data_IF_728528588622
#
_entry.id   IF_728528588622
#
_cell.length_a   1.000
_cell.length_b   1.000
_cell.length_c   1.000
_cell.angle_alpha   90.00
_cell.angle_beta   90.00
_cell.angle_gamma   90.00
#
_symmetry.space_group_name_H-M   'P 1'
#
loop_
_entity.id
_entity.type
_entity.pdbx_description
1 polymer ?
#
# COMPACT_ATOMS: atom_id res chain seq x y z
N UNK A 1 -32.09 -5.00 -23.98
CA UNK A 1 -30.87 -3.81 -23.47
C UNK A 1 -29.83 -4.33 -22.47
N UNK A 2 -30.26 -4.28 -21.55
CA UNK A 2 -29.05 -4.74 -20.51
C UNK A 2 -28.50 -5.90 -20.44
N UNK A 3 -28.44 -6.84 -21.73
CA UNK A 3 -27.41 -8.26 -21.98
C UNK A 3 -26.54 -7.32 -22.43
N UNK A 4 -26.43 -6.18 -23.52
CA UNK A 4 -25.27 -5.78 -24.36
C UNK A 4 -24.67 -4.80 -23.78
N UNK A 5 -25.41 -4.81 -22.65
CA UNK A 5 -24.12 -3.34 -21.83
C UNK A 5 -22.56 -4.21 -21.45
N UNK A 6 -23.40 -5.41 -21.26
CA UNK A 6 -22.45 -6.44 -20.18
C UNK A 6 -21.23 -6.72 -20.73
N UNK A 7 -21.42 -6.99 -22.38
CA UNK A 7 -20.45 -7.67 -23.36
C UNK A 7 -19.40 -6.08 -23.89
N UNK A 8 -19.68 -4.76 -24.06
CA UNK A 8 -19.06 -4.21 -24.40
C UNK A 8 -18.02 -3.52 -23.38
N UNK A 9 -18.68 -4.22 -21.59
CA UNK A 9 -17.60 -3.31 -21.07
C UNK A 9 -16.50 -4.78 -20.48
N UNK A 10 -16.81 -5.93 -21.19
CA UNK A 10 -16.24 -7.28 -20.75
C UNK A 10 -15.06 -7.37 -21.60
N UNK A 11 -15.04 -7.27 -23.24
CA UNK A 11 -14.27 -7.20 -24.16
C UNK A 11 -12.87 -5.83 -24.06
N UNK A 12 -13.14 -4.84 -23.75
CA UNK A 12 -12.48 -3.74 -23.91
C UNK A 12 -11.10 -3.90 -22.90
N UNK A 13 -10.03 -3.71 -22.58
CA UNK A 13 -9.03 -3.47 -21.90
C UNK A 13 -8.96 -2.04 -21.54
N UNK A 14 -8.64 -1.86 -20.33
CA UNK A 14 -8.68 -0.01 -19.88
C UNK A 14 -7.63 0.74 -21.01
N UNK A 15 -7.06 0.01 -21.45
CA UNK A 15 -6.02 0.48 -22.76
C UNK A 15 -6.72 0.73 -23.96
N UNK A 16 -8.07 0.02 -24.39
CA UNK A 16 -8.80 0.16 -25.46
C UNK A 16 -9.63 1.42 -25.04
N UNK A 17 -10.06 1.38 -23.72
CA UNK A 17 -11.02 2.78 -23.56
C UNK A 17 -10.36 3.92 -23.37
N UNK A 18 -8.93 4.20 -22.48
CA UNK A 18 -8.24 5.20 -22.69
C UNK A 18 -7.84 5.60 -24.34
N UNK A 19 -7.42 4.47 -25.21
CA UNK A 19 -7.15 4.79 -26.35
C UNK A 19 -8.44 5.62 -27.54
N UNK A 20 -9.50 5.10 -27.34
CA UNK A 20 -10.88 5.55 -27.86
C UNK A 20 -11.38 6.69 -27.53
N UNK A 21 -10.71 7.36 -25.99
CA UNK A 21 -10.99 8.41 -25.43
C UNK A 21 -9.87 9.46 -26.00
N UNK A 22 -8.43 9.26 -25.41
CA UNK A 22 -7.51 10.20 -26.22
C UNK A 22 -8.22 10.62 -27.91
N UNK A 23 -8.53 9.75 -28.50
CA UNK A 23 -8.45 9.38 -30.41
C UNK A 23 -9.91 10.47 -30.48
N UNK A 24 -11.14 10.28 -29.55
CA UNK A 24 -12.04 11.48 -29.45
C UNK A 24 -12.04 12.68 -29.26
N UNK A 25 -11.24 12.79 -27.98
CA UNK A 25 -10.75 14.31 -27.99
C UNK A 25 -9.67 14.73 -28.60
N UNK A 26 -8.81 14.39 -29.28
CA UNK A 26 -7.85 14.70 -30.09
C UNK A 26 -8.73 15.75 -31.26
N UNK A 27 -9.83 14.75 -31.71
CA UNK A 27 -10.59 15.18 -33.21
C UNK A 27 -11.46 16.22 -32.74
N UNK A 28 -11.81 16.28 -31.47
CA UNK A 28 -12.89 16.78 -30.77
C UNK A 28 -14.22 16.90 -31.11
N UNK A 29 -14.37 15.34 -31.04
CA UNK A 29 -15.37 14.53 -31.03
C UNK A 29 -16.10 13.81 -29.99
N UNK A 30 -15.86 14.40 -28.69
CA UNK A 30 -16.29 14.21 -27.29
C UNK A 30 -17.43 13.99 -27.76
N UNK A 31 -18.51 14.41 -28.21
CA UNK A 31 -20.06 14.56 -28.31
C UNK A 31 -20.04 13.67 -29.16
N UNK A 32 -19.45 12.87 -30.07
CA UNK A 32 -19.73 12.06 -31.58
C UNK A 32 -19.81 11.05 -30.60
N UNK A 33 -19.18 10.34 -29.22
CA UNK A 33 -19.38 8.60 -28.51
C UNK A 33 -21.03 8.72 -28.07
N UNK A 34 -21.24 7.10 -28.83
CA UNK A 34 -22.52 6.97 -28.98
C UNK A 34 -22.79 6.81 -27.21
N UNK A 35 -24.30 6.98 -27.57
CA UNK A 35 -24.70 7.10 -25.62
C UNK A 35 -24.44 6.04 -24.95
N UNK A 36 -24.60 4.76 -25.23
CA UNK A 36 -24.50 3.85 -24.74
C UNK A 36 -22.86 3.57 -24.32
N UNK A 37 -21.79 4.26 -24.87
CA UNK A 37 -20.67 4.60 -24.01
C UNK A 37 -20.91 5.51 -23.25
N UNK A 38 -21.37 6.41 -23.76
CA UNK A 38 -22.17 7.60 -22.75
C UNK A 38 -22.93 7.20 -21.24
N UNK A 39 -23.63 5.87 -21.50
CA UNK A 39 -23.82 5.33 -20.56
C UNK A 39 -23.90 4.12 -19.93
N UNK A 40 -22.51 3.87 -20.23
CA UNK A 40 -21.27 3.24 -19.24
C UNK A 40 -20.74 3.61 -18.69
N UNK A 41 -20.94 5.42 -19.42
CA UNK A 41 -20.35 6.55 -18.30
C UNK A 41 -21.67 6.92 -17.44
N UNK A 42 -22.52 6.54 -17.74
CA UNK A 42 -24.02 6.99 -16.51
C UNK A 42 -23.98 7.20 -15.03
N UNK A 43 -22.76 6.79 -14.67
CA UNK A 43 -22.32 6.63 -13.65
C UNK A 43 -21.62 8.10 -12.85
N UNK A 44 -20.85 8.00 -14.41
CA UNK A 44 -19.55 9.39 -14.89
C UNK A 44 -20.63 10.87 -14.68
N UNK A 45 -21.97 10.93 -14.97
CA UNK A 45 -22.65 12.03 -15.33
C UNK A 45 -22.57 13.33 -14.40
N UNK A 46 -21.83 12.41 -12.90
CA UNK A 46 -21.94 13.59 -11.69
C UNK A 46 -20.01 14.19 -11.71
N UNK A 47 -19.04 13.76 -12.90
CA UNK A 47 -17.84 14.19 -12.81
C UNK A 47 -18.16 15.29 -14.38
N UNK A 48 -17.65 16.65 -13.47
CA UNK A 48 -17.57 17.45 -14.63
C UNK A 48 -16.35 17.66 -15.46
N UNK A 49 -16.93 17.91 -17.18
CA UNK A 49 -15.74 17.94 -18.14
C UNK A 49 -15.30 18.92 -18.29
N UNK A 50 -14.91 19.90 -17.09
CA UNK A 50 -14.21 20.71 -17.15
C UNK A 50 -12.81 20.77 -16.75
N UNK A 51 -12.07 21.13 -17.29
CA UNK A 51 -10.61 21.11 -17.76
C UNK A 51 -10.09 20.99 -18.52
N UNK A 52 -8.67 20.23 -18.71
CA UNK A 52 -7.94 20.12 -19.65
C UNK A 52 -8.06 18.60 -20.17
N UNK A 53 -7.30 18.03 -21.09
CA UNK A 53 -7.04 16.61 -21.65
C UNK A 53 -6.57 15.85 -20.01
N UNK A 54 -5.76 16.37 -19.85
CA UNK A 54 -4.95 15.62 -18.84
C UNK A 54 -6.20 15.56 -17.36
N UNK A 55 -7.07 16.74 -17.40
CA UNK A 55 -7.59 16.58 -16.39
C UNK A 55 -8.78 15.46 -16.76
N UNK A 56 -9.22 15.30 -17.93
CA UNK A 56 -10.05 14.69 -18.19
C UNK A 56 -9.44 12.87 -17.77
N UNK A 57 -9.16 13.18 -18.49
CA UNK A 57 -7.76 11.52 -18.51
C UNK A 57 -7.70 10.75 -16.85
N UNK A 58 -7.26 11.78 -16.08
CA UNK A 58 -7.31 11.58 -14.30
C UNK A 58 -8.03 11.11 -13.73
N UNK A 59 -9.37 11.89 -14.19
CA UNK A 59 -10.41 11.34 -13.70
C UNK A 59 -11.38 10.13 -13.79
N UNK A 60 -10.75 9.55 -15.06
CA UNK A 60 -11.55 9.03 -16.21
C UNK A 60 -10.43 7.64 -15.44
N UNK A 61 -9.13 7.79 -15.31
CA UNK A 61 -8.23 7.12 -15.15
C UNK A 61 -8.88 6.18 -13.63
N UNK A 62 -9.08 7.49 -12.55
CA UNK A 62 -9.33 7.26 -11.20
C UNK A 62 -10.70 6.78 -11.42
N UNK A 63 -11.22 6.79 -11.98
CA UNK A 63 -12.72 6.32 -11.70
C UNK A 63 -12.69 4.91 -12.21
N UNK A 64 -11.79 4.83 -13.28
CA UNK A 64 -11.86 3.02 -14.07
C UNK A 64 -10.81 2.21 -12.91
N UNK A 65 -9.87 2.92 -12.41
CA UNK A 65 -8.99 2.26 -11.43
C UNK A 65 -10.29 1.65 -9.97
N UNK A 66 -10.61 2.86 -9.42
CA UNK A 66 -11.76 2.92 -8.60
C UNK A 66 -12.28 1.41 -9.01
N UNK A 67 -13.06 1.02 -9.97
CA UNK A 67 -13.61 0.29 -10.24
C UNK A 67 -12.57 -1.81 -10.39
N UNK A 68 -11.22 -1.57 -11.25
CA UNK A 68 -10.80 -2.57 -11.05
C UNK A 68 -9.88 -2.94 -9.73
N UNK A 69 -9.95 -2.03 -8.76
CA UNK A 69 -9.13 -1.90 -7.64
C UNK A 69 -10.35 -1.37 -6.14
N UNK A 70 -11.26 -2.65 -6.33
CA UNK A 70 -12.54 -2.27 -5.32
C UNK A 70 -11.67 -2.58 -3.98
N UNK A 71 -10.52 -3.28 -3.91
CA UNK A 71 -9.90 -3.35 -2.62
C UNK A 71 -7.80 -2.81 -2.47
N UNK A 72 -8.20 -1.84 -1.66
CA UNK A 72 -6.54 -1.48 -1.26
C UNK A 72 -6.27 -2.78 -0.20
N UNK A 73 -4.70 -3.42 -0.45
CA UNK A 73 -4.32 -4.16 -0.17
C UNK A 73 -3.49 -3.34 1.27
N UNK A 74 -3.39 -3.68 2.15
CA UNK A 74 -2.52 -3.38 3.25
C UNK A 74 -1.24 -3.21 3.46
N UNK A 75 -0.28 -2.27 2.95
CA UNK A 75 1.27 -2.40 2.67
C UNK A 75 1.43 -1.97 4.06
N UNK A 76 2.47 -3.13 4.30
CA UNK A 76 3.53 -3.23 5.76
C UNK A 76 4.38 -3.43 5.16
N UNK A 77 5.39 -2.31 5.53
CA UNK A 77 6.99 -2.09 5.10
C UNK A 77 7.80 -3.69 6.84
N UNK A 78 8.05 -4.02 6.54
CA UNK A 78 9.49 -4.47 7.30
C UNK A 78 10.54 -5.08 6.79
N UNK A 79 11.53 -5.45 8.66
CA UNK A 79 12.55 -5.68 7.97
C UNK A 79 12.79 -6.54 9.38
N UNK A 80 13.85 -7.47 9.10
CA UNK A 80 14.20 -8.30 10.18
C UNK A 80 16.24 -8.29 10.53
N UNK A 81 16.51 -7.78 11.40
CA UNK A 81 17.97 -8.05 11.80
C UNK A 81 18.13 -9.33 12.37
N UNK A 82 19.42 -9.87 12.27
CA UNK A 82 20.10 -11.36 12.78
C UNK A 82 21.22 -11.42 13.59
N UNK A 83 21.37 -12.36 14.14
CA UNK A 83 22.51 -12.72 15.13
C UNK A 83 24.03 -12.41 13.91
N UNK A 84 24.13 -12.88 12.80
CA UNK A 84 24.89 -12.62 12.21
C UNK A 84 23.97 -12.39 10.38
N UNK A 85 25.07 -12.73 9.39
CA UNK A 85 24.57 -12.90 7.92
C UNK A 85 23.49 -14.66 7.75
N UNK A 86 22.48 -14.84 7.64
CA UNK A 86 21.96 -15.93 7.24
C UNK A 86 22.06 -16.77 6.30
N UNK A 87 22.70 -18.06 6.38
CA UNK A 87 22.79 -18.85 5.36
C UNK A 87 22.04 -19.95 5.73
N UNK A 88 21.79 -20.80 5.04
CA UNK A 88 21.36 -22.25 4.87
C UNK A 88 21.69 -23.25 4.59
N UNK A 89 21.25 -24.33 5.45
CA UNK A 89 22.17 -25.34 5.22
C UNK A 89 21.24 -25.62 4.04
N UNK A 90 21.94 -26.42 3.17
CA UNK A 90 21.47 -27.25 2.06
C UNK A 90 20.51 -28.52 1.93
N UNK A 91 20.48 -29.25 3.40
CA UNK A 91 20.19 -30.82 3.50
C UNK A 91 19.28 -30.49 4.39
N UNK A 92 19.20 -29.66 5.49
CA UNK A 92 18.11 -29.60 6.42
C UNK A 92 17.17 -28.36 6.21
N UNK A 93 17.67 -27.15 5.17
CA UNK A 93 16.97 -26.11 5.08
C UNK A 93 16.74 -25.92 6.97
N UNK A 94 17.63 -25.72 7.40
CA UNK A 94 17.94 -24.35 8.70
C UNK A 94 18.87 -23.78 8.80
N UNK A 95 18.71 -22.71 9.56
CA UNK A 95 19.28 -21.35 8.93
C UNK A 95 20.65 -21.11 9.71
N UNK A 96 21.43 -21.20 9.92
CA UNK A 96 22.60 -21.00 10.86
C UNK A 96 22.61 -19.69 11.74
N UNK A 97 21.82 -19.07 11.63
CA UNK A 97 21.60 -17.70 12.48
C UNK A 97 20.16 -17.82 13.11
N UNK A 98 20.08 -16.66 13.88
CA UNK A 98 18.67 -16.28 14.62
C UNK A 98 18.37 -14.75 14.40
N UNK A 99 16.84 -14.56 14.43
CA UNK A 99 16.14 -13.10 14.53
C UNK A 99 16.77 -12.64 15.54
N UNK A 100 17.06 -11.48 15.66
CA UNK A 100 17.43 -10.74 17.10
C UNK A 100 16.32 -9.29 16.89
N UNK A 101 15.65 -8.80 16.30
CA UNK A 101 14.69 -7.82 15.61
C UNK A 101 13.89 -7.98 15.00
N UNK A 102 12.24 -7.76 15.12
CA UNK A 102 11.51 -7.22 14.27
C UNK A 102 10.71 -5.99 14.04
N UNK A 103 11.13 -5.33 12.84
CA UNK A 103 10.58 -3.82 12.92
C UNK A 103 9.39 -3.93 11.61
N UNK A 104 8.66 -3.13 11.86
CA UNK A 104 7.19 -3.15 10.93
C UNK A 104 6.76 -1.49 10.90
N UNK A 105 6.64 -1.31 9.92
CA UNK A 105 5.87 0.13 9.13
C UNK A 105 4.78 -0.11 8.66
N UNK A 106 3.36 0.23 9.28
CA UNK A 106 2.42 0.77 9.03
C UNK A 106 2.07 2.33 7.63
N UNK A 107 2.36 2.05 6.82
CA UNK A 107 2.26 3.73 6.42
C UNK A 107 0.61 4.56 5.99
N UNK A 108 -0.28 3.46 6.22
CA UNK A 108 -1.52 3.79 5.78
C UNK A 108 -1.94 4.49 7.20
N UNK A 109 -1.54 4.04 8.57
CA UNK A 109 -1.82 4.17 9.62
C UNK A 109 -1.14 5.17 10.28
N UNK A 110 0.27 5.13 10.16
CA UNK A 110 1.03 5.68 10.37
C UNK A 110 1.64 4.86 12.19
N UNK A 111 1.42 3.60 11.85
CA UNK A 111 1.88 2.90 13.15
C UNK A 111 3.04 2.40 13.08
N UNK A 112 3.44 1.66 13.87
CA UNK A 112 5.07 0.64 13.38
C UNK A 112 4.73 -0.19 14.49
N UNK A 113 5.66 -1.03 14.60
CA UNK A 113 6.10 -2.10 15.13
C UNK A 113 7.57 -2.81 15.84
N UNK A 114 8.17 -2.90 16.80
CA UNK A 114 9.01 -2.80 17.20
C UNK A 114 9.56 -4.00 17.81
N UNK A 115 10.20 -4.82 17.85
CA UNK A 115 10.44 -6.05 19.22
C UNK A 115 11.66 -6.79 18.82
N UNK A 116 12.64 -6.77 20.31
CA UNK A 116 13.82 -7.37 20.36
C UNK A 116 13.29 -8.96 20.05
N UNK A 117 14.33 -9.98 19.56
CA UNK A 117 14.24 -11.29 19.74
C UNK A 117 15.21 -12.13 20.28
N UNK A 118 15.52 -12.48 21.51
CA UNK A 118 16.52 -12.82 22.19
C UNK A 118 16.95 -14.60 21.73
N UNK A 119 18.07 -14.76 21.20
CA UNK A 119 18.41 -15.82 20.54
C UNK A 119 19.18 -16.91 21.48
N UNK A 120 18.69 -18.20 21.00
CA UNK A 120 18.67 -19.55 22.20
C UNK A 120 20.30 -20.75 21.75
N UNK A 121 19.91 -20.34 20.22
CA UNK A 121 20.95 -21.07 19.95
C UNK A 121 22.09 -20.37 19.15
N UNK A 122 22.01 -19.28 18.59
CA UNK A 122 23.42 -18.77 17.81
C UNK A 122 23.89 -17.18 19.22
N UNK A 123 25.15 -17.43 18.96
CA UNK A 123 25.43 -15.90 19.63
C UNK A 123 25.70 -14.84 18.55
N UNK A 124 25.54 -13.91 19.44
CA UNK A 124 25.54 -12.09 18.28
C UNK A 124 27.26 -12.18 17.92
N UNK A 125 27.42 -12.36 16.53
CA UNK A 125 28.67 -11.62 16.17
C UNK A 125 29.08 -10.41 16.43
N UNK A 126 30.22 -10.15 16.25
CA UNK A 126 30.59 -8.71 16.65
C UNK A 126 30.28 -7.85 14.96
N UNK A 127 30.43 -8.27 14.27
CA UNK A 127 30.39 -7.70 12.98
C UNK A 127 28.98 -7.13 12.97
N UNK A 128 27.55 -8.16 13.40
CA UNK A 128 26.18 -7.92 13.88
C UNK A 128 25.99 -6.78 14.34
N UNK A 129 26.39 -7.17 15.76
CA UNK A 129 26.20 -6.51 17.02
C UNK A 129 26.94 -4.53 16.78
N UNK A 130 28.18 -4.48 15.92
CA UNK A 130 28.13 -2.72 15.21
C UNK A 130 27.84 -2.52 14.28
N UNK A 131 26.96 -3.43 13.56
CA UNK A 131 25.66 -3.01 12.64
C UNK A 131 24.68 -2.44 13.28
N UNK A 132 24.20 -3.32 14.02
CA UNK A 132 23.11 -3.26 14.31
C UNK A 132 22.92 -2.21 16.34
N UNK A 133 24.02 -2.26 16.38
CA UNK A 133 24.35 -1.48 17.99
C UNK A 133 23.47 -2.11 18.61
N UNK A 134 23.19 -3.52 18.47
CA UNK A 134 22.21 -4.46 19.39
C UNK A 134 23.39 -5.45 20.54
N UNK A 135 23.21 -4.79 21.52
CA UNK A 135 24.44 -6.36 22.00
C UNK A 135 23.57 -7.31 22.89
N UNK A 136 24.39 -8.27 22.99
CA UNK A 136 24.08 -9.42 23.51
C UNK A 136 23.47 -9.33 25.38
N UNK A 137 23.73 -8.52 25.85
CA UNK A 137 23.16 -8.20 26.97
C UNK A 137 21.96 -7.45 26.99
N UNK A 138 21.42 -6.34 25.88
CA UNK A 138 20.35 -5.93 25.53
C UNK A 138 19.60 -7.14 25.27
N UNK A 139 20.05 -8.05 24.39
CA UNK A 139 18.71 -8.89 23.97
C UNK A 139 18.75 -10.21 24.87
N UNK A 140 19.73 -10.01 26.23
CA UNK A 140 19.24 -11.04 27.37
C UNK A 140 18.19 -10.58 27.93
N UNK A 141 18.59 -9.25 28.40
CA UNK A 141 17.49 -8.59 29.32
C UNK A 141 16.24 -8.14 29.15
N UNK A 142 16.05 -7.63 27.24
CA UNK A 142 14.78 -7.07 26.65
C UNK A 142 14.64 -7.62 25.71
N UNK A 143 15.31 -8.40 25.34
CA UNK A 143 14.94 -9.71 23.85
C UNK A 143 13.79 -10.73 24.85
N UNK A 144 12.67 -11.02 23.93
CA UNK A 144 11.50 -12.01 23.75
C UNK A 144 11.55 -13.21 23.43
N UNK A 145 11.45 -14.08 23.21
CA UNK A 145 11.02 -15.77 23.07
C UNK A 145 10.49 -15.38 21.33
N UNK A 146 11.50 -15.60 20.58
CA UNK A 146 10.73 -15.82 18.88
C UNK A 146 9.44 -16.05 18.79
N UNK A 147 8.93 -17.23 19.22
CA UNK A 147 7.82 -17.95 19.17
C UNK A 147 6.64 -16.39 19.66
N UNK A 148 6.57 -15.95 20.76
CA UNK A 148 6.37 -14.58 21.09
C UNK A 148 6.17 -13.38 20.51
N UNK A 149 7.25 -13.26 19.88
CA UNK A 149 7.44 -12.15 18.86
C UNK A 149 6.32 -11.83 17.59
N UNK A 150 6.61 -13.65 17.15
CA UNK A 150 5.78 -13.86 15.96
C UNK A 150 3.83 -13.84 16.27
N UNK A 151 3.42 -14.11 17.65
CA UNK A 151 2.67 -14.17 17.84
C UNK A 151 2.13 -12.37 17.62
N UNK A 152 2.96 -11.74 18.64
CA UNK A 152 2.79 -9.98 18.92
C UNK A 152 2.73 -9.13 17.41
N UNK A 153 3.66 -9.63 16.36
CA UNK A 153 3.45 -9.32 15.20
C UNK A 153 2.48 -9.69 14.39
N UNK A 154 2.44 -11.09 14.31
CA UNK A 154 0.96 -10.78 13.61
C UNK A 154 -0.71 -10.77 14.44
N UNK A 155 -0.67 -10.76 15.67
CA UNK A 155 -1.62 -9.45 15.91
C UNK A 155 -1.59 -8.34 16.21
N UNK A 156 -0.36 -7.31 15.90
CA UNK A 156 -0.65 -6.32 15.66
C UNK A 156 -0.93 -6.44 13.65
N UNK A 157 0.05 -7.04 13.02
CA UNK A 157 -0.73 -7.37 11.74
C UNK A 157 -2.39 -7.18 11.50
N UNK A 158 -2.96 -7.98 12.13
CA UNK A 158 -4.46 -8.00 11.89
C UNK A 158 -4.41 -6.85 12.44
N UNK A 159 -4.25 -6.05 13.99
CA UNK A 159 -5.03 -5.13 13.83
C UNK A 159 -5.28 -3.79 12.83
N UNK A 160 -3.49 -3.94 12.31
CA UNK A 160 -3.86 -3.21 10.96
C UNK A 160 -4.77 -3.13 9.72
N UNK A 161 -5.63 -4.39 10.07
CA UNK A 161 -6.63 -4.83 8.87
C UNK A 161 -7.81 -3.91 9.35
N UNK A 162 -7.97 -4.55 11.18
CA UNK A 162 -9.48 -4.32 11.86
C UNK A 162 -10.01 -2.97 11.77
N UNK A 163 -9.07 -2.22 12.09
CA UNK A 163 -9.68 -0.91 12.26
C UNK A 163 -10.08 0.19 10.95
N UNK A 164 -9.80 -0.44 10.12
CA UNK A 164 -9.96 -0.17 8.49
C UNK A 164 -11.82 -0.65 8.15
N UNK A 165 -12.22 -1.12 9.18
CA UNK A 165 -14.14 -1.67 8.95
C UNK A 165 -14.63 -0.59 10.11
N UNK A 166 -13.87 0.06 10.98
CA UNK A 166 -14.64 0.84 11.91
C UNK A 166 -14.98 2.36 11.91
N UNK A 167 -14.72 3.34 10.74
CA UNK A 167 -14.40 4.28 10.26
C UNK A 167 -15.98 4.47 9.57
N UNK A 168 -17.03 3.81 9.80
CA UNK A 168 -18.40 4.02 9.99
C UNK A 168 -19.15 5.19 11.03
N UNK A 169 -18.94 6.42 10.84
CA UNK A 169 -19.67 7.09 11.95
C UNK A 169 -20.71 6.52 12.37
N UNK A 170 -21.21 6.31 13.41
CA UNK A 170 -22.76 6.10 14.14
C UNK A 170 -23.86 7.47 12.92
N UNK A 171 -24.28 7.70 12.61
CA UNK A 171 -25.72 7.81 12.07
C UNK A 171 -26.96 7.42 13.23
N UNK A 172 -26.54 8.75 14.46
CA UNK A 172 -27.30 9.02 15.59
C UNK A 172 -28.23 9.77 14.94
N UNK A 173 -29.42 9.18 14.60
CA UNK A 173 -31.09 10.01 14.02
C UNK A 173 -31.17 10.15 15.69
N UNK A 174 -32.02 11.07 15.41
CA UNK A 174 -33.01 11.66 16.59
C UNK A 174 -33.25 11.71 18.28
N UNK A 175 -33.14 13.16 18.31
CA UNK A 175 -33.98 13.41 20.02
C UNK A 175 -34.43 15.01 19.38
N UNK A 176 -35.71 14.86 19.16
CA UNK A 176 -36.41 16.65 19.34
C UNK A 176 -37.21 16.41 20.47
N UNK A 177 -37.27 17.53 21.69
CA UNK A 177 -38.87 18.39 21.50
C UNK A 177 -38.28 20.04 21.16
N UNK A 178 -39.07 20.70 20.71
CA UNK A 178 -40.19 21.28 20.78
C UNK A 178 -40.12 22.82 21.28
N UNK A 179 -40.79 23.87 20.73
CA UNK A 179 -41.30 24.85 20.84
C UNK A 179 -40.45 26.00 20.73
N UNK A 180 -40.65 27.32 20.55
CA UNK A 180 -41.87 28.57 19.78
C UNK A 180 -41.23 29.02 19.40
N UNK A 181 -42.32 29.47 18.53
CA UNK A 181 -42.65 31.20 18.06
C UNK A 181 -41.70 31.82 16.58
N UNK A 182 -42.37 31.30 15.38
CA UNK A 182 -42.83 32.57 14.54
C UNK A 182 -42.57 33.90 14.72
N UNK A 183 -42.17 34.36 13.28
CA UNK A 183 -42.20 35.66 12.36
C UNK A 183 -41.92 35.37 11.02
N UNK A 184 -43.18 35.53 10.32
CA UNK A 184 -42.74 35.48 8.26
C UNK A 184 -43.38 37.05 8.27
N UNK A 185 -43.26 37.48 6.65
CA UNK A 185 -42.50 36.76 5.48
C UNK A 185 -42.07 38.34 4.61
N UNK A 186 -40.94 38.06 3.67
CA UNK A 186 -40.76 38.66 2.81
C UNK A 186 -39.46 39.29 2.46
N UNK A 187 -38.65 39.08 1.85
CA UNK A 187 -38.63 39.06 -0.04
C UNK A 187 -38.03 38.51 -0.50
N UNK A 188 -37.93 38.31 -2.12
CA UNK A 188 -37.11 38.18 -2.88
C UNK A 188 -35.65 38.23 -2.86
N UNK A 189 -34.53 37.37 -2.82
CA UNK A 189 -33.66 37.21 -4.30
C UNK A 189 -33.18 35.92 -4.29
N UNK A 190 -33.06 35.81 -5.98
CA UNK A 190 -32.07 34.42 -6.16
C UNK A 190 -31.26 34.53 -5.88
N UNK A 191 -30.58 33.49 -5.95
CA UNK A 191 -28.70 33.10 -5.68
C UNK A 191 -28.79 31.52 -5.91
N UNK A 192 -28.77 31.25 -7.33
CA UNK A 192 -27.88 30.22 -8.31
C UNK A 192 -26.41 30.51 -7.24
N UNK A 193 -26.34 29.77 -6.49
CA UNK A 193 -24.96 29.08 -5.80
C UNK A 193 -25.00 27.87 -4.87
N UNK A 194 -25.21 27.23 -6.22
CA UNK A 194 -24.62 25.43 -5.86
C UNK A 194 -22.92 25.51 -5.65
N UNK A 195 -22.64 25.79 -4.75
CA UNK A 195 -21.26 25.09 -4.26
C UNK A 195 -20.90 24.24 -4.66
N UNK A 196 -20.13 23.67 -5.66
CA UNK A 196 -19.52 23.01 -6.27
C UNK A 196 -18.69 22.44 -5.39
N UNK A 197 -17.74 22.67 -4.08
CA UNK A 197 -17.05 22.18 -3.01
C UNK A 197 -17.62 21.16 -2.58
N UNK A 198 -19.13 20.23 -2.31
CA UNK A 198 -19.37 19.29 -1.59
C UNK A 198 -19.41 18.16 -1.92
N UNK A 199 -19.38 17.62 -3.20
CA UNK A 199 -19.52 16.70 -3.85
C UNK A 199 -18.02 15.62 -4.34
N UNK A 200 -17.46 16.16 -3.91
CA UNK A 200 -16.03 15.19 -4.78
C UNK A 200 -15.66 14.66 -3.03
N UNK A 201 -16.41 14.23 -1.98
CA UNK A 201 -15.29 13.59 -0.82
C UNK A 201 -15.71 12.41 -1.35
N UNK A 202 -14.18 11.30 -1.09
CA UNK A 202 -13.86 10.31 -1.66
C UNK A 202 -14.80 9.35 -1.42
N UNK A 203 -15.78 8.96 -2.30
CA UNK A 203 -16.05 7.26 -1.49
C UNK A 203 -15.28 6.12 -1.06
N UNK A 204 -14.82 6.07 -0.03
CA UNK A 204 -13.54 5.38 0.35
C UNK A 204 -13.67 4.27 -0.52
N UNK A 205 -12.95 3.23 -1.06
CA UNK A 205 -12.73 2.04 -1.26
C UNK A 205 -13.13 1.19 -0.30
N UNK A 206 -13.16 0.51 -0.60
CA UNK A 206 -13.21 -0.76 0.65
C UNK A 206 -11.59 -1.19 0.96
N UNK A 207 -11.40 -1.34 2.42
CA UNK A 207 -10.00 -2.13 2.85
C UNK A 207 -10.33 -3.56 2.76
N UNK A 208 -9.16 -4.03 1.85
CA UNK A 208 -9.04 -5.30 2.04
C UNK A 208 -8.66 -5.84 3.16
N UNK A 209 -9.05 -7.49 3.27
CA UNK A 209 -8.29 -7.50 4.77
C UNK A 209 -7.06 -8.41 3.97
N UNK A 210 -6.65 -8.45 3.21
CA UNK A 210 -5.41 -8.76 2.60
C UNK A 210 -4.29 -7.66 2.69
N UNK A 211 -2.98 -8.47 3.41
CA UNK A 211 -2.03 -7.52 3.81
C UNK A 211 -0.44 -7.96 3.09
N UNK A 212 0.01 -6.86 2.12
CA UNK A 212 1.33 -7.35 1.72
C UNK A 212 2.10 -6.78 2.30
N UNK A 213 3.12 -7.59 2.87
CA UNK A 213 4.03 -7.83 3.56
C UNK A 213 5.65 -7.50 2.55
N UNK A 214 6.41 -6.19 2.65
CA UNK A 214 7.24 -6.01 1.81
C UNK A 214 8.68 -5.70 2.64
N UNK A 215 9.53 -6.43 2.45
CA UNK A 215 11.19 -5.79 2.93
C UNK A 215 11.66 -5.79 1.76
N UNK A 216 12.91 -5.30 2.02
CA UNK A 216 14.09 -4.50 0.80
C UNK A 216 14.95 -6.01 0.93
N UNK A 217 15.33 -6.47 -0.67
CA UNK A 217 15.88 -7.44 -0.77
C UNK A 217 15.40 -8.75 0.47
N UNK A 218 14.68 -8.83 0.96
CA UNK A 218 13.77 -9.99 1.80
C UNK A 218 13.78 -11.21 1.36
N UNK A 219 13.34 -11.51 -0.29
CA UNK A 219 13.91 -12.69 -0.69
C UNK A 219 14.63 -13.60 -0.57
N UNK A 220 15.77 -13.26 -0.02
CA UNK A 220 16.97 -13.99 0.09
C UNK A 220 16.93 -14.43 1.89
N UNK A 221 16.80 -13.42 2.64
CA UNK A 221 16.83 -13.82 4.12
C UNK A 221 15.87 -13.66 4.80
N UNK A 222 14.88 -12.35 4.90
CA UNK A 222 13.94 -11.90 5.71
C UNK A 222 12.25 -12.87 5.77
N UNK A 223 12.44 -12.80 4.42
CA UNK A 223 10.52 -13.83 4.03
C UNK A 223 11.36 -15.00 4.44
N UNK A 224 12.28 -15.70 3.82
CA UNK A 224 12.59 -16.68 4.23
C UNK A 224 12.67 -17.40 5.67
N UNK A 225 13.39 -15.95 6.35
CA UNK A 225 13.45 -16.94 7.58
C UNK A 225 12.10 -16.32 8.29
N UNK A 226 11.14 -15.23 8.43
CA UNK A 226 9.62 -14.89 8.80
C UNK A 226 9.03 -16.63 8.87
N UNK A 227 9.37 -17.45 7.49
CA UNK A 227 8.74 -18.18 7.45
C UNK A 227 8.92 -19.15 8.06
N UNK A 228 10.24 -19.44 8.14
CA UNK A 228 10.69 -20.67 9.15
C UNK A 228 10.48 -20.97 10.30
N UNK A 229 10.82 -19.65 10.72
CA UNK A 229 10.54 -19.51 12.46
C UNK A 229 9.07 -19.62 12.93
N UNK A 230 7.79 -19.17 11.94
CA UNK A 230 6.67 -19.45 11.87
C UNK A 230 6.49 -20.76 12.08
N UNK A 231 6.79 -21.44 10.95
CA UNK A 231 7.01 -22.81 10.59
C UNK A 231 7.14 -23.71 12.25
N UNK A 232 8.79 -23.62 12.60
CA UNK A 232 9.61 -23.81 13.75
C UNK A 232 8.63 -24.08 14.99
N UNK A 233 8.03 -23.06 15.24
CA UNK A 233 7.29 -22.51 16.59
C UNK A 233 5.54 -22.46 16.04
N UNK A 234 5.30 -23.27 15.05
CA UNK A 234 3.43 -24.16 14.99
C UNK A 234 2.74 -23.00 15.10
N UNK A 235 2.87 -21.16 14.19
CA UNK A 235 2.62 -20.41 14.22
C UNK A 235 2.22 -20.48 12.28
N UNK A 236 1.00 -20.31 12.23
CA UNK A 236 0.58 -20.56 10.75
C UNK A 236 0.19 -18.94 10.22
N UNK A 237 1.00 -18.48 9.68
CA UNK A 237 1.03 -17.28 8.96
C UNK A 237 -0.48 -17.42 7.95
N UNK A 238 -1.33 -16.42 8.58
CA UNK A 238 -2.34 -15.99 8.11
C UNK A 238 -2.32 -16.29 6.10
N UNK A 239 -3.32 -16.86 5.45
CA UNK A 239 -3.64 -16.84 3.83
C UNK A 239 -3.65 -15.78 3.69
N UNK A 240 -4.28 -14.54 3.93
CA UNK A 240 -3.97 -12.88 3.88
C UNK A 240 -2.93 -12.26 3.36
N UNK A 241 -1.94 -12.92 4.14
CA UNK A 241 -0.85 -11.98 3.72
C UNK A 241 0.18 -12.96 2.75
N UNK A 242 0.56 -11.95 1.88
CA UNK A 242 1.52 -11.86 1.03
C UNK A 242 2.76 -11.28 1.31
N UNK A 243 3.88 -11.52 0.48
CA UNK A 243 5.30 -11.35 0.97
C UNK A 243 5.53 -10.82 -0.25
N UNK A 244 6.22 -9.79 -0.31
CA UNK A 244 6.81 -9.03 -1.77
C UNK A 244 8.40 -8.27 -1.10
N UNK A 245 9.14 -8.45 -2.60
CA UNK A 245 10.68 -8.04 -2.16
C UNK A 245 10.03 -6.50 -2.93
N UNK A 246 11.03 -5.63 -2.51
CA UNK A 246 10.83 -3.59 -2.70
C UNK A 246 11.60 -3.56 -3.88
N UNK A 247 12.82 -4.47 -4.04
CA UNK A 247 13.83 -4.43 -4.97
C UNK A 247 13.16 -4.63 -6.32
N UNK A 248 12.61 -5.73 -6.45
CA UNK A 248 11.61 -6.39 -7.24
C UNK A 248 10.52 -5.27 -8.12
N UNK A 249 9.78 -4.35 -6.77
CA UNK A 249 8.89 -3.26 -7.49
C UNK A 249 9.67 -1.88 -7.86
N UNK A 250 11.02 -1.70 -7.27
CA UNK A 250 11.63 -0.66 -7.99
C UNK A 250 12.03 -1.03 -9.19
N UNK A 251 12.71 -2.45 -9.71
CA UNK A 251 12.97 -2.43 -11.06
C UNK A 251 11.91 -2.29 -12.00
N UNK A 252 10.57 -2.48 -11.85
CA UNK A 252 9.24 -2.47 -12.20
C UNK A 252 9.02 -1.00 -12.70
N UNK A 253 9.31 -0.18 -11.56
CA UNK A 253 8.61 1.22 -11.87
C UNK A 253 9.81 1.83 -12.50
N UNK A 254 11.19 1.75 -12.50
CA UNK A 254 12.53 2.46 -13.45
C UNK A 254 12.52 1.61 -14.37
N UNK A 255 11.71 0.30 -14.86
CA UNK A 255 11.96 -0.07 -16.25
C UNK A 255 12.19 0.77 -17.38
N UNK A 256 11.24 1.67 -17.79
CA UNK A 256 11.03 2.65 -18.85
C UNK A 256 11.92 3.65 -18.94
N UNK A 257 12.83 3.93 -17.83
CA UNK A 257 13.75 5.02 -17.50
C UNK A 257 15.01 4.51 -17.91
N UNK A 258 15.60 3.11 -17.87
CA UNK A 258 17.02 2.62 -17.87
C UNK A 258 17.60 2.61 -16.27
N UNK A 259 17.30 3.13 -15.64
CA UNK A 259 17.10 3.14 -14.05
C UNK A 259 17.70 2.18 -13.32
N UNK A 260 18.47 1.49 -12.77
CA UNK A 260 18.75 0.28 -11.79
C UNK A 260 18.71 0.01 -10.06
N UNK A 261 17.46 1.25 -10.23
CA UNK A 261 17.51 1.43 -8.22
C UNK A 261 17.12 -0.24 -8.17
N UNK A 262 16.49 -1.25 -8.48
CA UNK A 262 16.04 -2.34 -8.06
C UNK A 262 17.37 -3.34 -7.78
N UNK A 263 18.28 -3.17 -8.03
CA UNK A 263 19.82 -3.68 -7.65
C UNK A 263 20.40 -3.06 -6.69
N UNK A 264 20.01 -1.50 -6.38
CA UNK A 264 20.90 -0.73 -5.14
C UNK A 264 20.50 -1.25 -3.95
N UNK A 265 21.68 -1.41 -3.03
CA UNK A 265 21.69 -1.26 -1.38
C UNK A 265 20.41 -0.37 -0.66
N UNK A 266 19.80 -0.55 0.13
CA UNK A 266 18.52 1.21 0.88
C UNK A 266 19.30 2.10 1.02
N UNK A 267 20.60 2.16 1.63
CA UNK A 267 21.27 3.86 2.00
C UNK A 267 21.56 4.43 0.52
N UNK A 268 22.12 3.23 -0.77
CA UNK A 268 22.20 3.68 -1.65
C UNK A 268 21.16 4.59 -2.69
N UNK A 269 19.83 3.59 -2.57
CA UNK A 269 18.63 4.32 -2.69
C UNK A 269 18.22 5.39 -2.16
N UNK A 270 18.55 5.77 -0.92
CA UNK A 270 18.52 6.67 -0.04
C UNK A 270 18.98 7.83 -0.95
N UNK A 271 20.55 7.85 -0.76
CA UNK A 271 21.34 8.90 -1.39
C UNK A 271 20.50 9.41 -2.62
N UNK A 272 20.23 8.05 -3.33
CA UNK A 272 19.79 8.76 -5.19
C UNK A 272 18.70 9.30 -5.11
N UNK A 273 17.93 9.14 -4.27
CA UNK A 273 16.29 9.33 -4.13
C UNK A 273 16.35 11.16 -3.43
N UNK A 274 17.58 11.46 -2.78
CA UNK A 274 17.74 12.53 -2.19
C UNK A 274 17.20 12.82 -1.08
N UNK A 275 16.44 11.45 -0.37
CA UNK A 275 16.16 10.94 1.14
C UNK A 275 17.26 11.55 2.27
N UNK A 276 16.49 12.47 2.86
CA UNK A 276 17.84 12.26 4.22
C UNK A 276 17.44 11.52 5.33
N UNK A 277 18.58 10.75 5.59
CA UNK A 277 18.65 9.65 7.09
C UNK A 277 18.80 11.09 7.74
N UNK A 278 17.89 10.66 9.21
CA UNK A 278 18.56 11.50 10.43
C UNK A 278 18.63 10.13 11.73
N UNK A 279 18.19 8.81 11.37
CA UNK A 279 17.72 7.66 11.93
C UNK A 279 18.97 7.01 11.82
N UNK A 280 19.32 6.23 12.29
CA UNK A 280 20.27 5.02 12.58
C UNK A 280 19.93 4.07 11.91
N UNK A 281 20.65 3.64 10.69
CA UNK A 281 20.85 2.61 9.57
C UNK A 281 21.08 1.07 10.38
N UNK A 282 20.42 0.43 10.28
CA UNK A 282 20.70 -1.38 10.92
C UNK A 282 19.70 -1.30 12.05
N UNK A 283 18.44 -0.82 12.16
CA UNK A 283 17.54 -1.14 13.08
C UNK A 283 16.10 -1.36 12.46
N UNK A 284 16.37 -2.48 12.31
CA UNK A 284 14.67 -3.28 11.50
C UNK A 284 13.59 -1.95 11.39
N UNK A 285 13.44 -1.35 12.28
CA UNK A 285 11.98 -0.54 12.13
C UNK A 285 12.01 0.70 11.57
N UNK A 286 13.74 1.20 11.61
CA UNK A 286 14.33 2.55 10.98
C UNK A 286 14.31 1.69 9.26
N UNK A 287 14.67 0.41 8.74
CA UNK A 287 14.91 0.17 7.66
C UNK A 287 13.50 -0.09 7.17
N UNK A 288 12.62 -0.50 7.78
CA UNK A 288 11.43 -0.65 7.12
C UNK A 288 11.02 0.40 6.72
N UNK A 289 10.88 1.69 7.82
CA UNK A 289 10.48 2.99 7.32
C UNK A 289 10.96 3.67 5.94
N UNK A 290 12.33 3.83 6.21
CA UNK A 290 13.31 3.81 4.76
C UNK A 290 12.96 3.43 3.52
N UNK A 291 12.33 1.83 3.72
CA UNK A 291 12.02 0.92 2.94
C UNK A 291 10.35 1.60 1.90
N UNK A 292 9.77 2.07 3.37
CA UNK A 292 8.85 2.66 2.23
C UNK A 292 8.99 3.84 1.91
N UNK A 293 9.79 4.85 2.87
CA UNK A 293 9.78 6.63 1.89
C UNK A 293 10.65 5.87 0.62
N UNK A 294 11.58 5.26 0.57
CA UNK A 294 12.37 5.13 -0.94
C UNK A 294 10.77 4.22 -2.30
N UNK A 295 10.29 3.43 -1.66
CA UNK A 295 9.36 3.37 -2.73
C UNK A 295 8.37 4.21 -2.96
N UNK A 296 7.98 4.54 -2.07
CA UNK A 296 6.74 6.11 -2.27
C UNK A 296 7.46 7.04 -2.91
N UNK A 297 8.90 7.51 -2.78
CA UNK A 297 9.51 8.12 -3.49
C UNK A 297 9.87 7.79 -5.47
N UNK A 298 10.24 6.96 -5.17
CA UNK A 298 10.67 6.70 -6.42
C UNK A 298 9.42 6.06 -7.21
N UNK A 299 8.17 5.15 -6.52
CA UNK A 299 6.74 5.34 -7.80
C UNK A 299 6.62 6.53 -7.67
N UNK A 300 6.56 7.89 -7.26
CA UNK A 300 6.29 8.80 -7.79
C UNK A 300 7.14 9.63 -9.03
N UNK A 301 8.12 9.48 -8.28
CA UNK A 301 9.34 10.19 -9.39
C UNK A 301 9.31 8.72 -10.91
N UNK A 302 9.05 7.69 -10.80
CA UNK A 302 9.00 7.01 -12.24
C UNK A 302 8.04 5.38 -12.10
N UNK A 303 6.90 6.02 -11.62
CA UNK A 303 5.73 5.47 -12.12
C UNK A 303 5.41 6.29 -13.76
N UNK A 304 4.38 6.08 -14.60
CA UNK A 304 4.30 6.69 -15.61
C UNK A 304 2.69 6.74 -14.98
N UNK A 305 2.04 6.13 -14.17
CA UNK A 305 0.57 6.26 -13.58
C UNK A 305 0.92 7.46 -12.80
N UNK A 306 -0.80 8.34 -12.85
CA UNK A 306 -1.30 9.35 -11.58
C UNK A 306 -1.84 8.66 -10.64
N UNK A 307 -1.17 7.36 -9.90
CA UNK A 307 -1.35 6.45 -9.02
C UNK A 307 -0.88 6.50 -7.44
N UNK A 308 -1.50 6.92 -6.65
CA UNK A 308 -0.65 6.84 -5.14
C UNK A 308 0.27 5.69 -5.22
N UNK A 309 1.54 5.87 -4.11
CA UNK A 309 2.17 4.57 -4.01
C UNK A 309 1.30 3.48 -3.68
N UNK A 310 0.40 3.25 -2.92
CA UNK A 310 -0.13 2.08 -2.08
C UNK A 310 -0.97 1.83 -3.30
N UNK A 311 -1.60 2.45 -4.13
CA UNK A 311 -2.55 2.33 -5.45
C UNK A 311 -1.69 1.27 -6.03
N UNK A 312 -0.59 2.06 -7.12
CA UNK A 312 0.17 1.22 -7.72
C UNK A 312 1.11 0.05 -7.76
N UNK A 313 1.22 0.30 -6.30
CA UNK A 313 1.69 -1.33 -5.65
C UNK A 313 0.55 -2.78 -5.30
N UNK A 314 -0.13 -1.82 -5.46
CA UNK A 314 -1.38 -2.67 -5.32
C UNK A 314 -2.11 -3.66 -6.62
N UNK A 315 -2.22 -2.55 -7.44
CA UNK A 315 -1.84 -3.01 -8.88
C UNK A 315 -1.56 -4.00 -9.43
N UNK A 316 0.23 -3.55 -9.03
CA UNK A 316 1.06 -4.68 -9.30
C UNK A 316 0.55 -5.81 -9.03
N UNK A 317 0.64 -5.72 -7.87
CA UNK A 317 0.13 -6.83 -7.06
C UNK A 317 -0.69 -8.08 -7.53
N UNK A 318 -2.07 -7.10 -7.93
CA UNK A 318 -3.36 -8.06 -8.13
C UNK A 318 -2.98 -8.77 -10.24
N UNK A 319 -2.26 -7.90 -10.82
CA UNK A 319 -1.45 -8.41 -11.89
C UNK A 319 -0.85 -9.35 -11.74
N UNK A 320 0.19 -9.43 -10.59
CA UNK A 320 0.84 -10.46 -10.54
C UNK A 320 0.13 -12.15 -10.05
N UNK A 321 -0.96 -11.67 -9.32
CA UNK A 321 -1.88 -12.44 -9.02
C UNK A 321 -2.57 -13.60 -9.65
N UNK A 322 -2.77 -12.54 -11.47
CA UNK A 322 -3.29 -13.28 -12.62
C UNK A 322 -2.42 -14.22 -13.07
N UNK A 323 -1.26 -13.98 -13.02
CA UNK A 323 -0.45 -14.85 -14.00
C UNK A 323 -0.15 -16.21 -13.20
#
# INVERSE_FOLDING_TARGET
MLRSLCSLLAHHSLRELLSIVSRNYAENKLHELPDETLLSYGRLRRIPIVGTRDDILKRLYRYLYRRECSELVNIICYDLEFTGLPTWDPVSGIPNQEIIEIGAYSPHKKESFSCLVRPELYKMSEEAASLTQISTSVLQSEGIPIAEALKRFYLWLANCVRSQQTDVEPNDSMSIPADSAVIKPVDNQRKDGHSLSAELSPEKCKPSNSVMLISHGGSLHDIRMLKYYSTSCDISIPNSIYFADSMRLLRECTHYKGDNLGVLKLDSLMKELGITSHTQSHRALTDAISTWKVLGKAIHLYSSTHLTPAQDITKKYLQWRKM
#
